data_IF_734407327092
#
_entry.id   IF_734407327092
#
_cell.length_a   1.000
_cell.length_b   1.000
_cell.length_c   1.000
_cell.angle_alpha   90.00
_cell.angle_beta   90.00
_cell.angle_gamma   90.00
#
_symmetry.space_group_name_H-M   'P 1'
#
loop_
_entity.id
_entity.type
_entity.pdbx_description
1 polymer ?
#
# COMPACT_ATOMS: atom_id res chain seq x y z
N UNK A 1 14.95 2.04 12.49
CA UNK A 1 13.45 2.57 12.06
C UNK A 1 13.49 1.77 10.49
N UNK A 2 12.18 1.74 10.70
CA UNK A 2 11.04 0.82 9.33
C UNK A 2 9.62 1.50 8.95
N UNK A 3 10.08 1.33 7.47
CA UNK A 3 8.28 1.68 7.37
C UNK A 3 8.02 0.09 7.53
N UNK A 4 6.49 -0.16 7.51
CA UNK A 4 5.88 -1.46 7.70
C UNK A 4 4.15 -1.39 7.31
N UNK A 5 3.73 -1.89 6.18
CA UNK A 5 3.11 -1.88 5.42
C UNK A 5 1.71 -3.13 5.90
N UNK A 6 2.04 -3.42 7.18
CA UNK A 6 0.56 -4.51 8.06
C UNK A 6 -0.32 -3.81 7.40
N UNK A 7 -0.68 -2.83 7.97
CA UNK A 7 -2.17 -1.98 8.28
C UNK A 7 -2.43 -1.75 6.47
N UNK A 8 -1.64 -1.83 5.92
CA UNK A 8 -2.39 -2.11 4.24
C UNK A 8 -2.94 -3.49 3.90
N UNK A 9 -2.47 -4.55 3.92
CA UNK A 9 -2.63 -5.76 3.97
C UNK A 9 -4.21 -5.85 4.72
N UNK A 10 -3.76 -5.90 5.53
CA UNK A 10 -5.09 -6.00 6.68
C UNK A 10 -6.22 -4.99 6.36
N UNK A 11 -6.50 -3.75 5.66
CA UNK A 11 -7.29 -2.85 5.05
C UNK A 11 -7.75 -3.82 3.98
N UNK A 12 -6.69 -4.23 2.84
CA UNK A 12 -7.37 -4.53 2.04
C UNK A 12 -8.03 -5.80 2.19
N UNK A 13 -8.00 -7.03 3.04
CA UNK A 13 -8.67 -7.97 3.44
C UNK A 13 -10.13 -7.33 4.19
N UNK A 14 -9.71 -6.42 4.92
CA UNK A 14 -11.34 -6.09 4.70
C UNK A 14 -12.16 -5.66 4.20
N UNK A 15 -11.25 -5.02 2.98
CA UNK A 15 -11.99 -4.43 1.40
C UNK A 15 -12.61 -5.87 0.73
N UNK A 16 -11.90 -6.90 1.06
CA UNK A 16 -12.21 -8.08 0.21
C UNK A 16 -11.20 -7.76 -1.13
N UNK A 17 -10.14 -7.23 -1.31
CA UNK A 17 -9.35 -7.18 -1.77
C UNK A 17 -8.05 -7.89 -1.95
N UNK A 18 -7.57 -8.37 -3.35
CA UNK A 18 -5.94 -8.90 -3.35
C UNK A 18 -5.31 -7.59 -3.65
N UNK A 19 -3.63 -8.35 -3.21
CA UNK A 19 -2.38 -7.42 -3.75
C UNK A 19 -2.41 -7.26 -5.43
N UNK A 20 -2.92 -7.63 -5.84
CA UNK A 20 -3.05 -7.73 -7.52
C UNK A 20 -3.98 -6.80 -7.58
N UNK A 21 -5.25 -6.89 -7.19
CA UNK A 21 -6.26 -5.57 -7.70
C UNK A 21 -5.95 -4.42 -7.08
N UNK A 22 -4.63 -4.33 -5.93
CA UNK A 22 -4.30 -2.98 -6.27
C UNK A 22 -3.60 -2.57 -6.98
N UNK A 23 -2.87 -3.32 -7.73
CA UNK A 23 -1.87 -3.12 -9.43
C UNK A 23 -2.81 -2.18 -9.69
N UNK A 24 -3.92 -2.77 -10.08
CA UNK A 24 -5.11 -2.56 -10.90
C UNK A 24 -5.22 -1.07 -10.55
N UNK A 25 -6.23 -0.41 -9.41
CA UNK A 25 -6.42 0.17 -9.02
C UNK A 25 -5.24 1.74 -8.78
N UNK A 26 -4.80 0.92 -8.40
CA UNK A 26 -3.68 2.30 -8.26
C UNK A 26 -2.99 2.23 -9.88
N UNK A 27 -2.71 1.94 -10.11
CA UNK A 27 -1.86 1.74 -11.62
C UNK A 27 -0.43 1.63 -11.38
N UNK A 28 -0.21 1.16 -10.28
CA UNK A 28 1.47 0.77 -10.00
C UNK A 28 1.93 -0.16 -10.58
N UNK A 29 3.10 -0.30 -10.25
CA UNK A 29 4.11 -1.29 -10.96
C UNK A 29 4.23 -2.24 -10.61
N UNK A 30 4.71 -3.25 -10.41
CA UNK A 30 4.66 -4.97 -9.57
C UNK A 30 6.04 -4.48 -8.69
N UNK A 31 6.65 -3.78 -9.79
CA UNK A 31 8.62 -3.32 -8.55
C UNK A 31 7.83 -2.51 -7.34
N UNK A 32 6.51 -1.92 -7.44
CA UNK A 32 6.17 -1.35 -6.17
C UNK A 32 5.64 -1.73 -5.47
N UNK A 33 4.57 -2.90 -5.52
CA UNK A 33 4.26 -3.51 -5.54
C UNK A 33 5.11 -4.71 -4.23
N UNK A 34 6.27 -5.33 -5.08
CA UNK A 34 7.35 -5.64 -4.12
C UNK A 34 7.88 -5.18 -2.98
N UNK A 35 7.99 -3.87 -3.70
CA UNK A 35 8.30 -2.91 -2.11
C UNK A 35 8.21 -2.69 -1.34
N UNK A 36 6.74 -2.79 -1.07
CA UNK A 36 5.52 -3.19 -0.10
C UNK A 36 5.63 -4.20 0.49
N UNK A 37 5.65 -4.94 -0.17
CA UNK A 37 5.74 -6.40 0.40
C UNK A 37 7.25 -7.21 1.47
N UNK A 38 7.58 -6.20 0.99
CA UNK A 38 9.19 -6.48 1.59
C UNK A 38 9.32 -5.26 2.34
N UNK A 39 8.33 -4.50 3.05
CA UNK A 39 8.86 -2.83 3.64
C UNK A 39 9.95 -2.00 3.16
N UNK A 40 10.10 -2.41 2.26
CA UNK A 40 10.57 -1.35 1.34
C UNK A 40 10.14 0.47 1.12
N UNK A 41 10.81 1.12 1.07
CA UNK A 41 10.39 2.81 0.95
C UNK A 41 9.96 2.33 -0.67
N UNK A 42 8.57 3.01 -0.78
CA UNK A 42 7.95 3.32 -2.28
C UNK A 42 8.09 4.96 -2.21
N UNK A 43 7.72 5.46 -3.19
CA UNK A 43 8.09 7.19 -3.60
C UNK A 43 6.68 7.55 -3.12
N UNK A 44 6.74 8.67 -2.84
CA UNK A 44 5.20 9.16 -2.33
C UNK A 44 4.07 9.62 -3.08
N UNK A 45 4.27 9.04 -4.43
CA UNK A 45 3.47 9.25 -4.99
C UNK A 45 2.68 8.12 -5.21
N UNK A 46 3.28 7.29 -4.90
CA UNK A 46 2.31 5.38 -4.90
C UNK A 46 1.72 5.67 -3.41
N UNK A 47 2.33 5.97 -2.50
CA UNK A 47 1.46 6.04 -1.56
C UNK A 47 0.16 6.91 -1.79
N UNK A 48 0.27 7.86 -2.03
CA UNK A 48 -0.93 9.12 -2.64
C UNK A 48 -1.83 8.24 -3.53
N UNK A 49 -1.28 7.23 -4.51
CA UNK A 49 -2.37 6.99 -5.33
C UNK A 49 -3.06 5.52 -4.70
N UNK A 50 -2.36 4.92 -3.37
CA UNK A 50 -3.33 3.82 -2.69
C UNK A 50 -4.02 4.63 -1.73
N UNK A 51 -4.02 5.74 -1.53
CA UNK A 51 -4.82 6.48 -0.32
C UNK A 51 -5.55 6.96 -1.10
N UNK A 52 -5.84 7.50 -2.34
CA UNK A 52 -7.00 7.78 -3.05
C UNK A 52 -8.24 6.48 -3.50
N UNK A 53 -7.09 5.50 -4.21
CA UNK A 53 -7.96 4.18 -4.56
C UNK A 53 -8.88 3.63 -3.32
N UNK A 54 -8.42 3.42 -1.95
CA UNK A 54 -9.12 3.20 -0.79
C UNK A 54 -9.49 3.73 0.16
N UNK A 55 -9.77 5.38 -0.05
CA UNK A 55 -10.27 6.48 0.07
C UNK A 55 -9.92 6.21 2.15
N UNK A 56 -8.39 6.39 2.22
CA UNK A 56 -8.26 6.57 3.26
C UNK A 56 -6.75 7.60 3.55
N UNK A 57 -6.15 7.51 4.99
CA UNK A 57 -4.86 7.90 4.68
C UNK A 57 -3.86 7.36 4.91
N UNK A 58 -2.52 8.04 4.92
CA UNK A 58 -1.31 7.27 4.83
C UNK A 58 -1.18 6.39 6.62
N UNK A 59 -1.55 6.98 7.08
CA UNK A 59 -1.85 6.30 8.62
C UNK A 59 -2.41 5.58 8.84
N UNK A 60 -3.32 5.13 7.76
CA UNK A 60 -4.40 3.87 7.51
C UNK A 60 -3.65 2.65 6.45
N UNK A 61 -2.45 2.72 5.58
CA UNK A 61 -1.96 2.24 5.22
C UNK A 61 -0.27 1.70 6.10
N UNK A 62 0.42 2.70 6.36
CA UNK A 62 1.59 2.50 6.86
C UNK A 62 2.24 2.61 7.77
N UNK A 63 3.01 1.98 9.01
CA UNK A 63 3.80 2.53 10.35
C UNK A 63 5.13 2.71 10.03
N UNK A 64 5.88 3.57 10.83
CA UNK A 64 7.07 3.73 11.41
C UNK A 64 7.90 3.02 12.54
N UNK A 65 8.25 1.84 12.59
CA UNK A 65 8.48 0.85 13.86
C UNK A 65 10.19 1.25 14.05
#
# INVERSE_FOLDING_TARGET
>A
MTTCYNKLWKLLIDKGLKKTDLLALCSMSSASLAKLSKNENVTTDVLVRICEALNCNVDDIMEIK
#
